data_IF_299316092407
#
_entry.id   IF_299316092407
#
_cell.length_a   1.000
_cell.length_b   1.000
_cell.length_c   1.000
_cell.angle_alpha   90.00
_cell.angle_beta   90.00
_cell.angle_gamma   90.00
#
_symmetry.space_group_name_H-M   'P 1'
#
loop_
_entity.id
_entity.type
_entity.pdbx_description
1 polymer ?
#
# COMPACT_ATOMS: atom_id res chain seq x y z
N UNK A 1 22.12 -13.21 -9.75
CA UNK A 1 21.65 -12.89 -8.32
C UNK A 1 23.18 -12.87 -7.49
N UNK A 2 24.30 -14.15 -7.60
CA UNK A 2 25.57 -14.01 -6.64
C UNK A 2 26.56 -12.65 -7.01
N UNK A 3 26.38 -11.73 -8.03
CA UNK A 3 27.05 -10.63 -8.56
C UNK A 3 26.48 -9.33 -7.64
N UNK A 4 24.66 -9.55 -7.75
CA UNK A 4 24.14 -8.77 -7.03
C UNK A 4 24.53 -8.43 -6.08
N UNK A 5 24.50 -9.61 -4.92
CA UNK A 5 24.58 -9.86 -3.90
C UNK A 5 26.05 -9.19 -3.42
N UNK A 6 27.24 -9.79 -3.80
CA UNK A 6 28.61 -8.43 -3.71
C UNK A 6 28.28 -7.21 -4.16
N UNK A 7 27.78 -6.79 -4.94
CA UNK A 7 27.98 -5.56 -5.28
C UNK A 7 26.89 -4.77 -4.39
N UNK A 8 25.73 -5.21 -3.69
CA UNK A 8 24.84 -4.79 -2.75
C UNK A 8 25.65 -4.87 -1.07
N UNK A 9 26.69 -5.96 -1.13
CA UNK A 9 27.35 -5.77 0.17
C UNK A 9 28.58 -4.68 -0.16
N UNK A 10 29.10 -4.42 -1.43
CA UNK A 10 30.35 -3.51 -1.02
C UNK A 10 29.65 -2.10 -1.27
N UNK A 11 28.16 -1.95 -1.30
CA UNK A 11 27.64 -0.76 -1.29
C UNK A 11 26.66 -0.71 -0.04
N UNK A 12 27.16 -1.69 1.11
CA UNK A 12 26.62 -1.45 2.50
C UNK A 12 24.86 -1.79 2.40
N UNK A 13 24.41 -2.03 1.60
CA UNK A 13 23.10 -2.60 1.53
C UNK A 13 22.81 -3.60 2.00
N UNK A 14 21.92 -3.40 3.19
CA UNK A 14 21.67 -4.93 3.45
C UNK A 14 20.32 -5.78 3.18
N UNK A 15 20.61 -7.07 3.08
CA UNK A 15 19.96 -8.09 2.50
C UNK A 15 19.86 -8.82 3.25
N UNK A 16 18.14 -10.14 3.18
CA UNK A 16 18.15 -11.26 3.32
C UNK A 16 17.93 -11.98 2.24
N UNK A 17 18.13 -13.41 2.23
CA UNK A 17 17.99 -14.24 1.14
C UNK A 17 16.71 -15.59 1.67
N UNK A 18 16.35 -15.26 0.59
CA UNK A 18 14.82 -16.50 0.94
C UNK A 18 13.82 -16.16 2.10
N UNK A 19 13.73 -14.73 2.17
CA UNK A 19 13.01 -13.73 3.12
C UNK A 19 11.67 -14.39 2.96
N UNK A 20 10.88 -14.66 4.02
CA UNK A 20 9.35 -15.25 3.50
C UNK A 20 8.46 -13.66 3.56
N UNK A 21 8.06 -13.58 2.84
CA UNK A 21 7.14 -12.17 1.95
C UNK A 21 5.71 -11.99 3.17
N UNK A 22 5.50 -12.83 3.62
CA UNK A 22 4.26 -13.29 4.95
C UNK A 22 4.60 -12.39 5.75
N UNK A 23 5.88 -12.48 6.23
CA UNK A 23 6.12 -11.08 7.38
C UNK A 23 6.06 -10.26 7.31
N UNK A 24 6.14 -9.31 5.53
CA UNK A 24 6.31 -8.03 5.33
C UNK A 24 4.98 -7.45 4.68
N UNK A 25 3.78 -8.30 4.65
CA UNK A 25 2.12 -7.95 4.01
C UNK A 25 1.30 -7.88 5.39
N UNK A 26 0.32 -7.20 5.79
CA UNK A 26 -0.48 -6.94 6.42
C UNK A 26 -1.69 -8.43 6.01
N UNK A 27 -1.76 -8.64 5.54
CA UNK A 27 -2.38 -10.30 4.78
C UNK A 27 -1.96 -11.52 5.27
N UNK A 28 -0.09 -11.41 5.57
CA UNK A 28 0.09 -12.37 5.90
C UNK A 28 0.52 -14.42 5.31
N UNK A 29 0.28 -13.47 4.04
CA UNK A 29 0.23 -14.48 3.26
C UNK A 29 1.39 -14.30 2.18
N UNK A 30 2.57 -15.41 1.69
CA UNK A 30 3.31 -15.65 0.36
C UNK A 30 4.56 -16.30 0.71
N UNK A 31 4.81 -16.63 -0.51
CA UNK A 31 6.31 -17.43 0.14
C UNK A 31 7.44 -16.43 0.01
N UNK A 32 8.74 -16.97 -0.70
CA UNK A 32 10.16 -16.38 0.21
C UNK A 32 10.47 -15.35 -0.95
N UNK A 33 11.02 -14.38 -0.66
CA UNK A 33 11.80 -13.43 -1.82
C UNK A 33 12.93 -13.90 -1.48
N UNK A 34 13.62 -14.19 -3.40
CA UNK A 34 14.72 -14.35 -3.61
C UNK A 34 16.18 -13.70 -2.93
N UNK A 35 15.68 -12.08 -2.87
CA UNK A 35 16.39 -11.06 -1.88
C UNK A 35 15.33 -10.33 -1.55
N UNK A 36 15.66 -10.23 -0.43
CA UNK A 36 14.73 -8.80 0.29
C UNK A 36 15.75 -8.13 0.81
N UNK A 37 15.81 -6.77 0.56
CA UNK A 37 16.80 -5.84 0.40
C UNK A 37 16.06 -4.70 1.13
N UNK A 38 16.29 -4.02 2.30
CA UNK A 38 16.29 -2.84 3.14
C UNK A 38 17.27 -1.66 2.88
N UNK A 39 17.33 -0.60 1.96
CA UNK A 39 18.05 0.07 1.84
C UNK A 39 17.69 1.16 3.26
N UNK A 40 18.73 1.46 3.81
CA UNK A 40 18.53 2.37 4.91
C UNK A 40 18.08 3.70 4.05
N UNK A 41 18.47 4.30 3.63
CA UNK A 41 18.01 5.73 3.09
C UNK A 41 17.61 6.07 1.15
N UNK A 42 17.27 6.94 0.96
CA UNK A 42 17.46 7.78 -0.15
C UNK A 42 18.10 7.22 -1.62
N UNK A 43 19.32 7.12 -0.72
CA UNK A 43 20.85 6.83 -2.01
C UNK A 43 20.79 5.82 -2.03
N UNK A 44 20.87 4.83 -1.42
CA UNK A 44 20.80 3.14 -0.97
C UNK A 44 19.68 2.70 -1.51
N UNK A 45 18.69 3.31 -1.63
CA UNK A 45 17.50 2.58 -2.70
C UNK A 45 17.43 3.07 -4.19
N UNK A 46 18.17 4.40 -4.55
CA UNK A 46 18.48 4.40 -5.91
C UNK A 46 19.64 3.58 -6.50
N UNK A 47 20.59 3.71 -5.52
CA UNK A 47 21.68 2.22 -5.57
C UNK A 47 21.12 1.41 -5.75
N UNK A 48 20.63 0.52 -5.12
CA UNK A 48 19.96 -0.72 -5.81
C UNK A 48 18.77 -0.93 -6.63
N UNK A 49 17.87 -0.04 -6.69
CA UNK A 49 17.21 0.05 -8.03
C UNK A 49 18.78 -0.73 -9.39
N UNK A 50 19.51 0.77 -8.97
CA UNK A 50 20.69 0.74 -10.83
C UNK A 50 21.44 -0.44 -10.25
N UNK A 51 21.44 -1.35 -9.25
CA UNK A 51 21.82 -2.55 -9.47
C UNK A 51 21.75 -3.68 -10.11
N UNK A 52 20.09 -3.61 -9.77
CA UNK A 52 19.07 -4.38 -10.13
C UNK A 52 19.10 -4.26 -11.69
N UNK A 53 19.27 -2.85 -12.07
CA UNK A 53 18.62 -2.64 -13.69
C UNK A 53 19.99 -3.02 -14.12
N UNK A 54 21.13 -3.15 -13.89
CA UNK A 54 22.26 -3.22 -14.60
C UNK A 54 22.65 -5.11 -14.32
N UNK A 55 22.27 -5.45 -13.50
CA UNK A 55 22.22 -6.70 -13.64
C UNK A 55 20.97 -7.79 -14.74
N UNK A 56 19.84 -7.12 -14.88
CA UNK A 56 18.87 -7.71 -15.54
C UNK A 56 18.01 -8.40 -14.42
N UNK A 57 18.08 -7.80 -13.07
CA UNK A 57 17.54 -8.68 -12.07
C UNK A 57 15.96 -7.62 -11.86
N UNK A 58 15.18 -8.44 -11.89
CA UNK A 58 13.63 -7.93 -11.95
C UNK A 58 13.50 -7.69 -10.08
N UNK A 59 12.54 -6.90 -9.95
CA UNK A 59 12.58 -6.03 -8.44
C UNK A 59 10.76 -5.37 -8.26
N UNK A 60 10.60 -5.20 -7.13
CA UNK A 60 9.74 -5.04 -6.31
C UNK A 60 9.60 -4.39 -5.59
N UNK A 61 8.94 -2.84 -5.41
CA UNK A 61 9.09 -1.83 -4.56
C UNK A 61 7.54 -2.06 -3.43
N UNK A 62 8.23 -2.16 -2.05
CA UNK A 62 7.20 -2.86 -1.00
C UNK A 62 7.67 -1.21 -0.12
N UNK A 63 6.22 -1.32 0.38
CA UNK A 63 6.31 0.07 1.40
C UNK A 63 5.86 -1.22 3.03
N UNK A 64 4.48 -0.92 3.16
CA UNK A 64 4.29 -1.31 4.59
C UNK A 64 3.02 -2.75 4.00
N UNK A 65 3.30 -3.19 2.49
CA UNK A 65 2.05 -4.83 2.33
C UNK A 65 0.95 -4.45 2.93
N UNK A 66 0.31 -3.28 2.44
CA UNK A 66 -1.06 -3.18 2.77
C UNK A 66 -2.18 -3.29 1.68
N UNK A 67 -1.45 -3.63 0.66
CA UNK A 67 -2.48 -3.75 -0.53
C UNK A 67 -1.99 -5.02 -1.45
N UNK A 68 -1.31 -6.13 -0.72
CA UNK A 68 -0.42 -6.62 -1.71
C UNK A 68 -0.73 -8.09 -0.96
N UNK A 69 -0.92 -9.24 -2.05
CA UNK A 69 -1.22 -10.57 -1.90
C UNK A 69 0.44 -11.24 -2.57
N UNK A 70 1.55 -11.72 -2.15
CA UNK A 70 2.39 -12.56 -2.41
C UNK A 70 1.72 -13.83 -2.86
N UNK A 71 2.50 -14.25 -3.84
CA UNK A 71 2.54 -15.45 -4.52
C UNK A 71 3.27 -17.03 -3.40
N UNK A 72 2.29 -18.04 -3.24
CA UNK A 72 2.76 -18.92 -2.81
C UNK A 72 3.94 -19.85 -2.78
N UNK A 73 4.77 -19.52 -4.01
CA UNK A 73 5.89 -20.11 -4.51
C UNK A 73 7.02 -18.46 -4.61
N UNK A 74 6.32 -17.33 -3.82
CA UNK A 74 7.16 -16.21 -3.49
C UNK A 74 7.34 -15.18 -4.63
N UNK A 75 8.39 -14.51 -4.76
CA UNK A 75 8.72 -13.53 -5.78
C UNK A 75 10.54 -13.83 -6.04
N UNK A 76 10.43 -14.04 -7.12
CA UNK A 76 11.36 -14.56 -7.92
C UNK A 76 12.37 -13.44 -8.46
N UNK A 77 13.13 -13.12 -7.58
CA UNK A 77 13.49 -11.79 -7.61
C UNK A 77 14.22 -10.86 -6.03
N UNK A 78 13.98 -9.63 -6.23
CA UNK A 78 14.67 -8.55 -5.49
C UNK A 78 13.46 -7.75 -5.15
N UNK A 79 12.93 -8.05 -3.64
CA UNK A 79 12.11 -7.19 -3.11
C UNK A 79 12.93 -6.14 -2.27
N UNK A 80 12.45 -4.68 -2.31
CA UNK A 80 13.22 -3.57 -1.99
C UNK A 80 11.88 -3.17 -1.01
N UNK A 81 12.29 -3.28 0.42
CA UNK A 81 11.33 -2.49 1.68
C UNK A 81 11.84 -1.26 1.37
N UNK A 82 10.67 -0.25 1.24
CA UNK A 82 11.05 0.83 1.06
C UNK A 82 10.76 1.88 3.27
N UNK A 83 9.85 0.68 3.92
CA UNK A 83 9.54 0.80 5.34
C UNK A 83 10.88 0.43 6.18
N UNK A 84 11.87 0.28 5.47
CA UNK A 84 12.75 0.53 6.19
C UNK A 84 13.94 1.61 6.20
N UNK A 85 13.62 2.61 5.23
CA UNK A 85 14.13 3.43 5.43
C UNK A 85 14.18 4.75 6.29
N UNK A 86 15.17 5.25 6.99
CA UNK A 86 15.05 6.48 7.75
C UNK A 86 15.03 7.63 7.51
N UNK A 87 13.47 7.48 7.17
CA UNK A 87 12.71 8.70 6.25
C UNK A 87 12.15 9.40 7.64
N UNK A 88 12.00 11.33 7.35
CA UNK A 88 11.55 12.18 8.19
C UNK A 88 10.71 12.54 7.30
N UNK A 89 9.64 13.44 8.30
CA UNK A 89 8.77 14.68 7.75
C UNK A 89 9.07 16.10 8.11
N UNK A 90 9.45 16.79 6.88
CA UNK A 90 10.12 17.67 7.21
C UNK A 90 8.83 19.04 7.11
N UNK A 91 8.80 19.94 7.92
CA UNK A 91 7.77 21.11 7.90
C UNK A 91 8.38 22.38 7.61
N UNK A 92 7.76 23.05 6.63
CA UNK A 92 7.78 24.22 6.75
C UNK A 92 6.48 25.21 5.77
N UNK A 93 6.50 26.03 7.14
CA UNK A 93 5.02 26.51 7.16
C UNK A 93 3.94 25.62 7.27
N UNK A 94 2.65 26.00 6.00
CA UNK A 94 2.05 24.38 6.06
C UNK A 94 2.16 23.82 5.23
N UNK A 95 3.62 23.28 4.42
CA UNK A 95 4.14 22.40 3.39
C UNK A 95 5.02 21.52 4.47
N UNK A 96 4.62 19.86 4.15
CA UNK A 96 5.12 19.00 4.51
C UNK A 96 5.49 18.19 3.38
N UNK A 97 7.11 17.96 3.95
CA UNK A 97 7.60 17.03 2.69
C UNK A 97 7.82 15.67 3.58
N UNK A 98 7.62 14.89 2.77
CA UNK A 98 7.82 12.93 3.86
C UNK A 98 8.24 12.35 2.88
N UNK A 99 9.38 11.30 3.41
CA UNK A 99 10.06 10.39 2.39
C UNK A 99 9.16 9.07 2.44
N UNK A 100 9.45 8.59 0.94
CA UNK A 100 8.58 7.70 0.64
C UNK A 100 7.77 6.53 1.67
N UNK A 101 9.32 6.26 2.91
CA UNK A 101 9.13 5.12 3.77
C UNK A 101 8.12 5.45 4.99
N UNK A 102 8.02 6.90 5.16
CA UNK A 102 7.31 7.21 6.29
C UNK A 102 5.34 6.73 6.41
N UNK A 103 5.64 6.28 7.90
CA UNK A 103 4.19 5.55 7.42
C UNK A 103 3.13 6.81 7.72
N UNK A 104 2.08 6.68 7.06
CA UNK A 104 0.99 7.58 6.90
C UNK A 104 0.51 7.83 8.40
N UNK A 105 0.22 7.42 9.64
CA UNK A 105 -0.22 7.64 10.83
C UNK A 105 0.77 8.53 11.60
N UNK A 106 2.61 8.55 11.39
CA UNK A 106 3.69 9.52 11.80
C UNK A 106 3.68 10.73 10.75
N UNK A 107 2.64 10.67 9.58
CA UNK A 107 2.79 11.87 8.55
C UNK A 107 1.77 12.96 9.55
N UNK A 108 0.59 12.19 9.52
CA UNK A 108 -0.30 12.53 9.96
C UNK A 108 -0.19 13.11 11.43
N UNK A 109 0.31 12.69 12.51
CA UNK A 109 0.61 12.86 14.05
C UNK A 109 1.78 14.37 13.56
N UNK A 110 2.37 14.38 12.71
CA UNK A 110 3.59 15.54 12.39
C UNK A 110 2.54 16.91 12.39
N UNK A 111 1.41 16.20 11.57
CA UNK A 111 0.74 17.60 10.62
C UNK A 111 0.15 18.13 11.91
N UNK A 112 -1.07 17.40 13.20
CA UNK A 112 -1.47 17.37 14.66
C UNK A 112 -0.32 18.24 15.11
N UNK A 113 0.82 18.26 15.45
CA UNK A 113 1.92 18.72 16.09
C UNK A 113 2.26 20.16 15.57
N UNK A 114 1.77 20.52 14.43
CA UNK A 114 1.90 21.68 14.19
C UNK A 114 0.87 22.23 13.48
N UNK A 115 -0.33 21.77 14.42
CA UNK A 115 -1.74 22.39 13.80
C UNK A 115 -2.27 22.25 12.11
N UNK A 116 -2.12 21.60 11.82
CA UNK A 116 -2.45 21.32 10.08
C UNK A 116 -2.92 19.98 10.15
N UNK A 117 -4.24 20.91 9.43
CA UNK A 117 -5.57 19.78 8.98
C UNK A 117 -5.41 20.02 7.58
N UNK A 118 -5.84 18.49 7.46
CA UNK A 118 -6.56 17.82 5.39
C UNK A 118 -6.36 16.38 5.96
N UNK A 119 -5.04 15.90 6.51
CA UNK A 119 -4.66 14.19 6.46
C UNK A 119 -5.32 13.59 7.28
N UNK A 120 -6.10 14.07 8.08
CA UNK A 120 -7.00 12.70 9.18
C UNK A 120 -7.66 11.58 8.47
N UNK A 121 -8.32 11.78 7.63
CA UNK A 121 -8.68 10.38 6.60
C UNK A 121 -7.32 9.64 6.31
N UNK A 122 -6.12 9.70 6.53
CA UNK A 122 -5.16 8.82 6.37
C UNK A 122 -4.57 8.56 7.40
N UNK A 123 -4.89 8.88 8.71
CA UNK A 123 -4.31 8.48 10.06
C UNK A 123 -4.55 6.76 10.58
N UNK A 124 -6.03 6.20 9.81
CA UNK A 124 -5.87 5.24 9.69
C UNK A 124 -5.78 4.01 8.71
N UNK A 125 -4.94 4.60 8.01
CA UNK A 125 -4.51 3.68 6.47
C UNK A 125 -3.31 3.53 6.99
N UNK A 126 -3.33 1.81 6.83
CA UNK A 126 -1.75 1.04 7.13
C UNK A 126 -0.56 1.40 5.97
N UNK A 127 -0.20 2.54 5.75
CA UNK A 127 0.69 2.55 4.51
C UNK A 127 1.71 3.22 4.96
N UNK A 128 2.69 3.28 4.01
CA UNK A 128 3.56 4.65 3.96
C UNK A 128 2.95 5.50 2.80
N UNK A 129 3.86 6.62 3.01
CA UNK A 129 3.66 7.73 1.64
C UNK A 129 3.70 7.22 0.80
N UNK A 130 4.86 6.49 0.30
CA UNK A 130 5.16 6.03 -1.18
C UNK A 130 4.09 5.15 -1.73
N UNK A 131 3.64 4.77 -1.07
CA UNK A 131 2.36 3.34 -1.37
C UNK A 131 1.01 3.97 -1.31
N UNK A 132 0.78 5.08 -0.62
CA UNK A 132 -0.51 6.06 -0.59
C UNK A 132 -0.91 6.63 -1.86
N UNK A 133 0.53 7.58 -1.87
CA UNK A 133 0.70 8.07 -3.23
C UNK A 133 0.36 7.28 -4.78
N UNK A 134 1.39 6.24 -4.63
CA UNK A 134 1.23 5.26 -6.01
C UNK A 134 -0.60 4.72 -5.71
N UNK A 135 -1.19 4.69 -4.55
CA UNK A 135 -2.40 4.01 -5.03
C UNK A 135 -3.41 5.18 -5.04
N UNK A 136 -2.84 6.35 -4.70
CA UNK A 136 -4.06 7.73 -4.59
C UNK A 136 -5.08 7.24 -3.26
N UNK A 137 -3.99 7.06 -1.95
CA UNK A 137 -5.14 6.19 -1.37
C UNK A 137 -5.99 7.10 -0.77
N UNK A 138 -7.39 6.76 -0.18
CA UNK A 138 -8.31 7.83 0.33
C UNK A 138 -8.73 6.99 1.06
N UNK A 139 -9.77 7.68 2.24
CA UNK A 139 -11.17 6.91 3.12
C UNK A 139 -11.47 8.26 3.69
N UNK A 140 -13.06 7.91 4.03
CA UNK A 140 -14.12 8.63 4.89
C UNK A 140 -14.30 10.04 3.77
N UNK A 141 -13.94 10.42 2.67
CA UNK A 141 -14.10 11.03 1.55
C UNK A 141 -12.86 11.90 0.75
N UNK A 142 -11.77 11.73 1.67
CA UNK A 142 -10.71 12.15 1.54
C UNK A 142 -9.51 11.31 0.75
N UNK A 143 -9.03 11.73 -0.20
CA UNK A 143 -7.85 11.03 -0.80
C UNK A 143 -6.60 11.96 -0.91
N UNK A 144 -5.41 11.36 -1.18
CA UNK A 144 -3.64 11.72 -1.07
C UNK A 144 -3.77 12.85 -2.52
N UNK A 145 -4.61 12.94 -3.62
CA UNK A 145 -4.62 13.70 -4.47
C UNK A 145 -4.88 15.83 -3.56
N UNK A 146 -6.12 15.27 -2.50
CA UNK A 146 -6.62 16.34 -1.68
C UNK A 146 -5.78 17.72 -1.57
N UNK A 147 -4.97 16.77 -1.07
CA UNK A 147 -3.77 17.21 -0.45
C UNK A 147 -2.01 17.39 -1.02
N UNK A 148 -1.86 16.48 -1.91
CA UNK A 148 -0.99 16.42 -2.62
C UNK A 148 -0.52 17.67 -3.36
N UNK A 149 1.13 17.93 -3.50
CA UNK A 149 1.25 18.75 -4.45
C UNK A 149 2.49 18.33 -5.92
N UNK A 150 3.55 17.91 -4.95
CA UNK A 150 4.40 17.19 -5.56
C UNK A 150 4.91 16.14 -5.46
N UNK A 151 5.19 15.36 -5.80
CA UNK A 151 6.34 14.20 -6.03
C UNK A 151 7.79 14.19 -6.27
N UNK A 152 8.68 13.47 -6.15
CA UNK A 152 9.95 13.18 -6.38
C UNK A 152 10.02 11.63 -6.60
N UNK A 153 10.52 11.19 -7.82
CA UNK A 153 10.83 9.91 -7.71
C UNK A 153 11.94 9.95 -9.13
N UNK A 154 12.19 8.29 -8.86
CA UNK A 154 13.50 7.86 -9.52
C UNK A 154 12.55 6.98 -10.90
N UNK A 155 12.72 7.93 -12.67
CA UNK A 155 12.19 7.22 -13.45
C UNK A 155 12.76 5.51 -14.20
N UNK A 156 11.95 4.99 -14.81
CA UNK A 156 12.37 3.52 -15.25
C UNK A 156 13.92 3.85 -15.94
N UNK A 157 14.48 4.91 -16.40
CA UNK A 157 16.15 5.13 -16.92
C UNK A 157 16.98 5.42 -15.24
N UNK A 158 16.49 5.50 -14.32
CA UNK A 158 17.58 5.83 -13.13
C UNK A 158 17.86 7.69 -13.15
N UNK A 159 16.34 7.97 -13.50
CA UNK A 159 16.76 10.06 -13.48
C UNK A 159 15.90 10.07 -12.19
N UNK A 160 16.29 10.88 -11.81
CA UNK A 160 15.62 11.50 -10.70
C UNK A 160 15.11 12.78 -10.58
N UNK A 161 13.55 12.48 -11.05
CA UNK A 161 12.76 13.83 -11.48
C UNK A 161 11.27 14.37 -10.64
N UNK A 162 10.69 15.36 -10.54
CA UNK A 162 9.85 16.14 -9.75
C UNK A 162 8.58 16.02 -10.55
N UNK A 163 7.49 15.82 -10.09
CA UNK A 163 6.29 15.94 -10.90
C UNK A 163 5.15 16.86 -10.10
N UNK A 164 4.50 17.70 -10.30
CA UNK A 164 3.47 18.06 -9.95
C UNK A 164 1.91 17.11 -9.77
N UNK A 165 1.34 17.20 -8.43
CA UNK A 165 -0.25 16.11 -8.31
C UNK A 165 -0.74 16.48 -9.84
N UNK A 166 -1.03 17.30 -10.50
CA UNK A 166 -1.89 17.66 -11.50
C UNK A 166 -1.29 16.66 -13.26
N UNK A 167 0.06 15.97 -12.77
CA UNK A 167 0.82 15.48 -14.05
C UNK A 167 0.82 13.74 -13.60
N UNK A 168 0.58 13.40 -12.17
CA UNK A 168 0.23 12.07 -11.61
C UNK A 168 -0.87 11.36 -12.42
N UNK A 169 -1.96 11.48 -12.55
CA UNK A 169 -2.91 11.13 -13.18
C UNK A 169 -3.68 10.44 -11.98
N UNK A 170 -3.81 11.22 -10.87
CA UNK A 170 -4.54 10.45 -9.75
C UNK A 170 -5.98 10.49 -9.72
N UNK A 171 -6.15 9.35 -9.88
CA UNK A 171 -7.58 8.73 -10.14
C UNK A 171 -8.10 7.67 -8.87
N UNK A 172 -9.18 7.14 -8.97
CA UNK A 172 -9.55 6.19 -8.23
C UNK A 172 -8.86 5.40 -7.91
N UNK A 173 -8.25 4.88 -6.88
CA UNK A 173 -6.74 3.59 -6.64
C UNK A 173 -5.86 3.90 -7.71
N UNK A 174 -5.62 4.61 -8.62
CA UNK A 174 -4.29 4.72 -9.35
C UNK A 174 -3.52 5.84 -9.77
N UNK A 175 -2.16 6.04 -10.23
CA UNK A 175 -1.39 6.87 -10.29
C UNK A 175 -0.44 6.23 -11.44
N UNK A 176 0.36 7.88 -11.93
CA UNK A 176 0.96 7.25 -13.47
C UNK A 176 2.23 6.21 -13.30
N UNK A 177 2.46 6.02 -11.75
CA UNK A 177 3.63 5.01 -11.35
C UNK A 177 3.17 3.99 -11.70
N UNK A 178 1.97 3.53 -11.80
CA UNK A 178 1.01 2.34 -12.09
C UNK A 178 2.14 1.60 -13.75
N UNK A 179 2.11 3.03 -14.42
CA UNK A 179 2.58 2.73 -15.52
C UNK A 179 3.56 2.78 -16.09
N UNK A 180 4.03 4.15 -15.69
CA UNK A 180 5.89 3.96 -15.54
C UNK A 180 6.59 3.67 -15.23
N UNK A 181 6.51 2.50 -14.18
CA UNK A 181 7.72 1.84 -12.82
C UNK A 181 8.16 2.68 -12.30
N UNK A 182 8.02 4.13 -12.14
CA UNK A 182 8.29 5.46 -11.51
C UNK A 182 8.68 4.84 -10.07
N UNK A 183 9.72 5.04 -9.47
CA UNK A 183 9.88 4.52 -7.77
C UNK A 183 9.53 5.98 -7.35
N UNK A 184 8.75 6.43 -6.09
CA UNK A 184 8.05 7.58 -5.48
C UNK A 184 9.80 7.28 -4.17
N UNK A 185 10.25 8.31 -4.35
CA UNK A 185 10.84 8.60 -3.33
C UNK A 185 10.63 9.70 -2.25
N UNK A 186 9.79 10.76 -2.51
CA UNK A 186 9.15 11.49 -1.38
C UNK A 186 8.19 12.01 -1.45
N UNK A 187 7.52 13.15 -1.15
CA UNK A 187 6.18 13.35 -1.78
C UNK A 187 5.78 15.07 -0.43
N UNK A 188 5.50 15.71 -1.46
CA UNK A 188 5.11 17.07 -0.47
C UNK A 188 2.91 17.25 -0.80
N UNK A 189 2.87 18.07 0.62
CA UNK A 189 1.69 17.97 1.13
C UNK A 189 1.54 19.87 1.64
N UNK A 190 0.36 19.90 0.53
CA UNK A 190 0.05 21.24 1.26
C UNK A 190 -1.41 21.25 2.02
N UNK A 191 -1.03 21.91 2.92
CA UNK A 191 -2.33 21.29 4.51
C UNK A 191 -2.63 22.74 4.77
N UNK A 192 -3.76 23.40 5.79
CA UNK A 192 -4.26 24.33 6.02
C UNK A 192 -4.41 24.60 7.49
N UNK A 193 -3.67 25.79 8.40
CA UNK A 193 -4.01 25.48 9.45
C UNK A 193 -5.30 25.37 10.30
N UNK A 194 -5.33 24.62 11.48
CA UNK A 194 -6.50 24.29 12.33
C UNK A 194 -6.55 24.21 13.59
N UNK A 195 -7.34 23.67 14.27
CA UNK A 195 -7.42 23.67 15.47
C UNK A 195 -7.02 22.23 15.73
N UNK A 196 -5.89 22.12 16.95
CA UNK A 196 -5.23 20.84 17.32
C UNK A 196 -6.30 19.98 18.10
N UNK A 197 -7.11 20.23 18.64
CA UNK A 197 -7.87 19.45 19.17
C UNK A 197 -8.78 19.30 18.64
N UNK A 198 -9.62 20.09 17.44
CA UNK A 198 -10.26 19.73 16.42
C UNK A 198 -10.06 18.64 15.37
N UNK A 199 -8.69 19.00 14.77
CA UNK A 199 -7.88 17.51 14.26
C UNK A 199 -7.57 15.96 14.89
N UNK A 200 -7.28 16.42 16.09
CA UNK A 200 -6.99 15.24 17.03
C UNK A 200 -8.60 14.53 16.88
N UNK A 201 -9.44 14.97 17.59
CA UNK A 201 -10.82 14.63 17.42
C UNK A 201 -11.40 14.00 15.96
N UNK A 202 -10.78 14.57 15.01
CA UNK A 202 -11.57 14.30 13.86
C UNK A 202 -10.85 12.87 13.29
N UNK A 203 -9.33 12.57 13.66
CA UNK A 203 -8.49 11.65 13.86
C UNK A 203 -9.07 10.33 14.61
N UNK A 204 -9.38 10.53 16.03
CA UNK A 204 -9.79 9.57 17.33
C UNK A 204 -11.20 9.10 16.44
N UNK A 205 -12.34 10.00 15.77
CA UNK A 205 -13.46 9.96 15.13
C UNK A 205 -13.56 8.76 13.87
N UNK A 206 -12.18 9.52 13.32
CA UNK A 206 -12.25 8.33 11.89
C UNK A 206 -11.73 6.91 12.38
N UNK A 207 -10.67 7.07 13.50
CA UNK A 207 -10.53 5.33 13.66
C UNK A 207 -11.41 4.46 14.46
N UNK A 208 -12.14 5.31 15.57
CA UNK A 208 -12.75 4.60 15.92
C UNK A 208 -14.05 4.05 15.17
N UNK A 209 -14.60 4.64 13.74
CA UNK A 209 -15.62 4.18 13.12
C UNK A 209 -14.39 2.87 12.16
N UNK A 210 -13.18 2.91 11.90
CA UNK A 210 -12.33 1.84 11.08
C UNK A 210 -12.47 0.63 12.11
N UNK A 211 -12.54 0.91 13.30
CA UNK A 211 -12.25 -0.22 14.41
C UNK A 211 -13.42 -1.06 14.72
N UNK A 212 -14.99 -0.04 14.63
CA UNK A 212 -15.75 -0.69 14.34
C UNK A 212 -15.79 -1.30 13.32
N UNK A 213 -16.03 -0.94 12.26
CA UNK A 213 -16.35 -1.22 10.66
C UNK A 213 -15.95 -2.50 9.85
N UNK A 214 -14.39 -2.09 10.41
CA UNK A 214 -13.35 -3.34 9.52
C UNK A 214 -12.42 -4.06 10.41
N UNK A 215 -12.30 -5.74 9.88
CA UNK A 215 -11.68 -7.04 10.57
C UNK A 215 -10.50 -6.54 10.97
N UNK A 216 -10.16 -5.18 11.99
CA UNK A 216 -8.65 -4.89 11.98
C UNK A 216 -7.88 -6.27 12.91
N UNK A 217 -8.66 -6.84 13.19
CA UNK A 217 -8.01 -7.94 14.18
C UNK A 217 -7.63 -9.29 13.55
N UNK A 218 -7.71 -9.48 12.25
CA UNK A 218 -7.30 -10.06 11.24
C UNK A 218 -6.69 -10.12 10.16
N UNK A 219 -5.60 -11.00 9.84
CA UNK A 219 -4.68 -10.63 8.28
C UNK A 219 -5.44 -9.86 7.24
N UNK A 220 -5.37 -9.31 6.40
CA UNK A 220 -6.42 -9.00 5.43
C UNK A 220 -5.41 -7.98 4.15
N UNK A 221 -5.47 -7.79 3.53
CA UNK A 221 -4.98 -6.58 2.54
C UNK A 221 -6.15 -5.19 2.45
N UNK A 222 -6.75 -4.99 3.65
CA UNK A 222 -7.87 -4.07 2.98
C UNK A 222 -9.33 -4.67 2.28
N UNK A 223 -9.80 -3.26 1.56
CA UNK A 223 -10.61 -3.93 0.64
C UNK A 223 -10.65 -4.66 -0.40
N UNK A 224 -10.85 -5.48 -0.53
CA UNK A 224 -10.35 -6.56 -1.70
C UNK A 224 -11.04 -6.66 -3.16
N UNK A 225 -11.99 -5.82 -3.63
CA UNK A 225 -12.27 -5.56 -4.35
C UNK A 225 -12.33 -3.82 -4.70
N UNK A 226 -12.51 -3.15 -5.84
CA UNK A 226 -12.67 -1.94 -6.08
C UNK A 226 -14.72 -1.57 -5.87
N UNK A 227 -14.55 -0.50 -5.46
CA UNK A 227 -16.15 0.03 -5.72
C UNK A 227 -16.33 0.25 -7.28
N UNK A 228 -17.54 -0.73 -7.69
CA UNK A 228 -18.18 -0.56 -9.15
C UNK A 228 -19.20 0.62 -9.00
N UNK A 229 -18.72 0.97 -10.13
CA UNK A 229 -19.85 2.25 -10.76
C UNK A 229 -21.24 1.86 -10.40
N UNK A 230 -21.92 2.96 -8.97
CA UNK A 230 -23.13 3.10 -9.14
C UNK A 230 -23.42 1.98 -7.55
N UNK A 231 -22.55 1.19 -7.37
CA UNK A 231 -22.97 0.42 -6.08
C UNK A 231 -21.35 0.12 -5.26
N UNK A 232 -21.71 -0.57 -4.07
CA UNK A 232 -20.34 -0.99 -3.09
C UNK A 232 -20.13 -2.08 -3.10
N UNK A 233 -19.02 -2.54 -3.08
CA UNK A 233 -18.93 -4.28 -3.34
C UNK A 233 -19.10 -4.62 -2.09
N UNK A 234 -18.91 -4.25 -0.96
CA UNK A 234 -19.40 -4.83 0.40
C UNK A 234 -20.60 -5.03 0.54
N UNK A 235 -21.50 -4.24 -0.12
CA UNK A 235 -23.35 -4.28 0.06
C UNK A 235 -23.25 -5.47 -0.92
N UNK A 236 -22.97 -5.45 -2.28
CA UNK A 236 -23.29 -6.56 -3.38
C UNK A 236 -23.39 -7.79 -2.49
N UNK A 237 -21.51 -7.97 -2.28
CA UNK A 237 -21.28 -9.08 -1.40
C UNK A 237 -21.87 -9.81 -0.06
N UNK A 238 -22.40 -9.18 0.18
CA UNK A 238 -23.70 -9.02 1.82
C UNK A 238 -24.86 -9.67 1.26
N UNK A 239 -25.47 -8.58 -0.05
CA UNK A 239 -26.77 -8.92 -0.55
C UNK A 239 -26.90 -10.28 -1.37
N UNK A 240 -25.69 -10.65 -1.06
CA UNK A 240 -25.50 -12.40 -2.14
C UNK A 240 -25.48 -13.43 -0.90
N UNK A 241 -25.67 -12.90 0.15
CA UNK A 241 -25.10 -13.98 1.27
C UNK A 241 -23.91 -14.47 1.45
N UNK A 242 -22.87 -14.09 0.99
CA UNK A 242 -21.59 -14.36 1.13
C UNK A 242 -20.79 -14.21 2.09
N UNK A 243 -21.43 -13.09 3.06
CA UNK A 243 -20.67 -12.98 5.07
C UNK A 243 -20.58 -14.53 5.17
N UNK A 244 -19.24 -14.60 5.48
CA UNK A 244 -18.32 -15.65 6.39
C UNK A 244 -17.98 -16.93 5.10
N UNK A 245 -18.16 -16.39 3.95
CA UNK A 245 -18.26 -17.42 2.55
C UNK A 245 -16.59 -17.69 2.85
N UNK A 246 -16.40 -19.24 3.01
CA UNK A 246 -15.22 -19.52 3.05
C UNK A 246 -14.16 -20.64 1.60
N UNK A 247 -13.15 -20.21 1.26
CA UNK A 247 -12.45 -21.49 0.78
C UNK A 247 -10.95 -21.31 1.12
N UNK A 248 -10.44 -22.64 1.47
CA UNK A 248 -9.38 -23.03 2.11
C UNK A 248 -9.14 -21.73 3.63
N UNK A 249 -8.28 -21.92 3.80
CA UNK A 249 -7.91 -20.97 5.19
C UNK A 249 -8.64 -19.44 4.82
N UNK A 250 -8.70 -19.05 3.84
CA UNK A 250 -9.24 -17.72 3.56
C UNK A 250 -11.06 -17.43 3.79
N UNK A 251 -11.48 -16.26 3.88
CA UNK A 251 -13.05 -15.62 4.12
C UNK A 251 -13.26 -14.40 3.73
N UNK A 252 -14.45 -14.33 3.61
CA UNK A 252 -15.17 -13.05 3.54
C UNK A 252 -15.22 -12.84 5.08
N UNK A 253 -14.85 -11.64 4.84
CA UNK A 253 -14.82 -11.38 6.30
C UNK A 253 -16.99 -11.21 7.24
N UNK A 254 -16.68 -11.77 8.46
CA UNK A 254 -18.18 -11.51 9.03
C UNK A 254 -18.61 -10.10 9.38
N UNK A 255 -17.55 -9.04 9.43
CA UNK A 255 -17.66 -7.76 10.27
C UNK A 255 -17.97 -7.23 8.61
N UNK A 256 -17.05 -6.96 8.14
CA UNK A 256 -17.01 -6.37 6.77
C UNK A 256 -17.07 -7.46 5.39
N UNK A 257 -18.16 -7.19 4.53
CA UNK A 257 -18.42 -8.15 3.32
C UNK A 257 -16.80 -7.50 2.04
N UNK A 258 -16.53 -6.19 2.12
CA UNK A 258 -15.80 -6.11 1.02
C UNK A 258 -14.40 -6.73 1.39
N UNK A 259 -14.03 -7.55 2.70
CA UNK A 259 -12.82 -7.35 3.33
C UNK A 259 -11.95 -9.29 2.73
N UNK A 260 -11.54 -9.68 2.47
CA UNK A 260 -11.28 -11.16 2.68
C UNK A 260 -10.01 -11.14 3.45
N UNK A 261 -9.97 -12.01 4.74
CA UNK A 261 -9.55 -12.52 5.97
C UNK A 261 -8.74 -13.23 5.47
N UNK A 262 -7.42 -13.58 6.29
CA UNK A 262 -6.49 -14.83 6.55
C UNK A 262 -7.23 -15.51 8.11
N UNK A 263 -7.95 -16.34 8.16
CA UNK A 263 -7.95 -17.16 9.42
C UNK A 263 -7.22 -17.69 9.81
N UNK A 264 -6.00 -17.71 9.21
CA UNK A 264 -4.95 -19.31 9.45
C UNK A 264 -4.66 -20.17 8.42
N UNK A 265 -3.44 -20.00 8.15
CA UNK A 265 -2.56 -20.74 6.90
C UNK A 265 -3.56 -20.86 5.55
N UNK A 266 -4.00 -19.72 5.16
CA UNK A 266 -4.71 -19.22 4.11
C UNK A 266 -3.32 -19.19 3.29
N UNK A 267 -3.63 -19.48 1.79
CA UNK A 267 -2.34 -19.55 1.11
C UNK A 267 -2.84 -18.24 0.14
N UNK A 268 -2.39 -18.11 -0.69
CA UNK A 268 -2.08 -17.44 -1.93
C UNK A 268 -3.65 -17.37 -2.95
N UNK A 269 -3.46 -19.11 -3.10
CA UNK A 269 -4.49 -19.59 -4.02
C UNK A 269 -5.93 -19.55 -3.69
N UNK A 270 -5.71 -19.79 -1.97
CA UNK A 270 -7.28 -19.61 -1.63
C UNK A 270 -7.75 -18.71 -1.48
N UNK A 271 -7.20 -17.28 -1.56
CA UNK A 271 -7.59 -16.23 -2.00
C UNK A 271 -8.23 -15.64 -3.09
N UNK A 272 -7.33 -16.41 -4.43
CA UNK A 272 -7.36 -15.90 -5.42
C UNK A 272 -9.25 -16.91 -6.11
N UNK A 273 -9.14 -18.41 -5.16
CA UNK A 273 -10.26 -19.25 -5.64
C UNK A 273 -11.31 -18.35 -4.98
N UNK A 274 -11.22 -17.97 -3.74
CA UNK A 274 -12.21 -16.94 -3.28
C UNK A 274 -12.74 -15.93 -3.47
N UNK A 275 -11.79 -15.13 -4.15
CA UNK A 275 -12.23 -13.93 -4.86
C UNK A 275 -12.85 -14.45 -6.03
N UNK A 276 -12.25 -15.27 -6.99
CA UNK A 276 -13.11 -15.42 -8.13
C UNK A 276 -14.63 -15.73 -8.24
N UNK A 277 -14.74 -17.10 -7.21
CA UNK A 277 -15.91 -17.81 -6.46
C UNK A 277 -17.20 -16.53 -6.39
N UNK A 278 -16.69 -15.39 -5.71
CA UNK A 278 -17.40 -14.37 -5.12
C UNK A 278 -17.80 -13.57 -6.46
N UNK A 279 -16.53 -13.18 -7.03
CA UNK A 279 -17.03 -12.47 -7.79
C UNK A 279 -18.59 -13.48 -9.07
N UNK A 280 -18.16 -13.97 -9.45
CA UNK A 280 -19.17 -15.52 -9.70
C UNK A 280 -20.10 -14.98 -9.69
N UNK A 281 -21.08 -15.48 -7.71
CA UNK A 281 -22.30 -15.21 -7.96
C UNK A 281 -22.45 -14.23 -7.75
N UNK A 282 -21.93 -12.96 -7.18
CA UNK A 282 -21.91 -11.58 -7.57
C UNK A 282 -22.42 -11.26 -8.68
N UNK A 283 -22.18 -11.29 -10.05
CA UNK A 283 -22.33 -11.34 -11.39
C UNK A 283 -23.62 -12.16 -11.46
N UNK A 284 -23.64 -13.53 -11.06
CA UNK A 284 -25.00 -13.86 -11.43
C UNK A 284 -25.97 -13.43 -11.33
N UNK A 285 -26.04 -13.08 -9.42
CA UNK A 285 -27.35 -12.39 -8.58
C UNK A 285 -27.56 -11.42 -9.38
N UNK A 286 -26.48 -10.32 -9.14
CA UNK A 286 -26.92 -9.07 -9.56
C UNK A 286 -26.60 -8.74 -10.71
N UNK A 287 -25.93 -8.61 -11.62
CA UNK A 287 -25.04 -8.54 -12.99
C UNK A 287 -23.55 -7.42 -12.65
N UNK A 288 -23.66 -7.35 -11.65
CA UNK A 288 -22.23 -6.58 -11.16
C UNK A 288 -21.35 -7.63 -11.34
N UNK A 289 -20.40 -6.52 -11.81
CA UNK A 289 -18.44 -7.53 -11.93
C UNK A 289 -17.66 -7.09 -10.84
N UNK A 290 -17.20 -7.45 -10.32
CA UNK A 290 -16.48 -7.30 -9.26
C UNK A 290 -14.74 -7.27 -9.97
N UNK A 291 -14.12 -6.06 -9.66
CA UNK A 291 -12.47 -6.01 -10.12
C UNK A 291 -12.00 -6.20 -8.74
N UNK A 292 -10.89 -7.04 -8.16
CA UNK A 292 -9.29 -7.16 -7.40
C UNK A 292 -9.09 -5.41 -7.41
N UNK A 293 -9.08 -5.01 -6.19
CA UNK A 293 -8.42 -4.05 -5.77
C UNK A 293 -7.02 -3.80 -4.93
N UNK A 294 -6.59 -5.78 -4.75
CA UNK A 294 -5.54 -6.02 -4.17
C UNK A 294 -4.37 -6.29 -5.19
N UNK A 295 -3.71 -6.24 -4.92
CA UNK A 295 -2.07 -6.30 -6.15
C UNK A 295 -1.57 -7.92 -5.64
N UNK A 296 -1.54 -8.65 -6.87
CA UNK A 296 -0.92 -10.07 -6.52
C UNK A 296 0.53 -10.04 -7.16
N UNK A 297 1.17 -10.24 -6.59
CA UNK A 297 3.27 -10.07 -7.12
C UNK A 297 3.37 -11.89 -6.80
N UNK A 298 3.67 -11.92 -7.98
CA UNK A 298 4.46 -13.25 -8.57
C UNK A 298 6.07 -13.13 -8.66
#
# INVERSE_FOLDING_TARGET
MEQLKQLLTAAGIAYKENEPLAAHCTFKIGGPARLFVQPADRAQLCRAVALCKAQGVRYYLLGNGSNILFADEGYNGVVLDISSMRDTVEVHGTQLTAGAGVRLSALCKTALEHSLTGLEFAYGIPGTVGGAVYMNAGAYGGEMKDVLTTVQYLTAEGEVKEAAAAELDLRYRHSIFEENGGCILSAQFALTPGEPEAIRAKMDELMAKRLDKQPLDKPSAGSTFKRPVGAFAAALIDQCGLRGYRHGGAAVSEKHCGFVVNLGGATCADVLALCEEVRTIVKEKTGYNLEKEIRVVR
#
